data_IF_511573269506
#
_entry.id   IF_511573269506
#
_cell.length_a   1.000
_cell.length_b   1.000
_cell.length_c   1.000
_cell.angle_alpha   90.00
_cell.angle_beta   90.00
_cell.angle_gamma   90.00
#
_symmetry.space_group_name_H-M   'P 1'
#
loop_
_entity.id
_entity.type
_entity.pdbx_description
1 polymer ?
#
# COMPACT_ATOMS: atom_id res chain seq x y z
N UNK A 1 -2.13 7.20 4.52
CA UNK A 1 -1.42 6.57 4.07
C UNK A 1 -2.12 6.00 2.71
N UNK A 2 -1.10 5.64 1.56
CA UNK A 2 -1.55 4.75 0.89
C UNK A 2 -0.41 3.85 -0.10
N UNK A 3 -1.07 2.31 0.11
CA UNK A 3 0.39 1.49 -0.43
C UNK A 3 -0.59 1.19 -2.10
N UNK A 4 0.50 1.78 -2.87
CA UNK A 4 0.57 1.68 -4.42
C UNK A 4 0.56 0.20 -4.63
N UNK A 5 -0.03 -0.13 -5.49
CA UNK A 5 -0.27 -1.47 -5.79
C UNK A 5 -0.66 -1.14 -7.74
N UNK A 6 0.05 -2.32 -8.22
CA UNK A 6 -0.13 -2.12 -9.86
C UNK A 6 0.76 -3.28 -10.86
N UNK A 7 -0.55 -3.19 -11.93
CA UNK A 7 0.37 -4.89 -12.87
C UNK A 7 1.15 -4.16 -14.06
N UNK A 8 1.17 -4.84 -14.93
CA UNK A 8 1.46 -5.08 -16.46
C UNK A 8 2.33 -5.86 -16.97
N UNK A 9 2.09 -5.79 -18.23
CA UNK A 9 2.76 -7.27 -18.82
C UNK A 9 4.15 -7.24 -19.14
N UNK A 10 5.12 -6.34 -18.68
CA UNK A 10 6.41 -6.11 -18.69
C UNK A 10 7.28 -4.90 -17.47
N UNK A 11 8.33 -5.50 -17.49
CA UNK A 11 9.13 -4.78 -16.52
C UNK A 11 9.21 -3.11 -16.99
N UNK A 12 8.75 -2.89 -18.32
CA UNK A 12 8.88 -1.71 -18.82
C UNK A 12 8.25 -0.84 -18.59
N UNK A 13 7.24 -0.91 -17.56
CA UNK A 13 5.62 -0.31 -17.09
C UNK A 13 6.52 0.16 -15.69
N UNK A 14 7.19 -0.55 -15.37
CA UNK A 14 7.42 -0.21 -13.53
C UNK A 14 7.59 0.78 -13.36
N UNK A 15 8.12 1.80 -14.04
CA UNK A 15 8.61 3.44 -13.70
C UNK A 15 7.21 3.99 -13.96
N UNK A 16 5.93 3.61 -14.29
CA UNK A 16 4.49 3.97 -14.30
C UNK A 16 3.93 4.10 -13.08
N UNK A 17 4.51 3.40 -12.25
CA UNK A 17 4.25 3.40 -10.78
C UNK A 17 4.68 4.84 -10.05
N UNK A 18 6.22 4.76 -10.47
CA UNK A 18 6.85 6.15 -10.03
C UNK A 18 6.22 7.29 -10.63
N UNK A 19 6.06 7.29 -11.77
CA UNK A 19 6.44 8.57 -12.78
C UNK A 19 4.45 8.64 -12.84
N UNK A 20 3.68 8.03 -12.92
CA UNK A 20 2.03 8.62 -13.02
C UNK A 20 1.57 8.74 -12.19
N UNK A 21 1.46 7.47 -10.98
CA UNK A 21 0.47 7.15 -10.21
C UNK A 21 1.16 8.19 -8.82
N UNK A 22 2.47 8.20 -8.54
CA UNK A 22 2.81 8.89 -7.45
C UNK A 22 2.65 10.16 -7.62
N UNK A 23 2.61 10.58 -8.49
CA UNK A 23 2.51 12.61 -8.82
C UNK A 23 0.79 12.63 -8.83
N UNK A 24 -0.13 11.65 -9.00
CA UNK A 24 -1.42 11.95 -9.10
C UNK A 24 -1.86 11.86 -6.99
N UNK A 25 -1.24 10.80 -6.76
CA UNK A 25 -1.71 10.58 -5.24
C UNK A 25 -0.55 11.99 -4.04
N UNK A 26 0.43 12.46 -5.10
CA UNK A 26 1.21 13.88 -4.25
C UNK A 26 -0.50 15.21 -4.72
N UNK A 27 -0.65 14.60 -5.54
CA UNK A 27 -1.97 15.84 -6.02
C UNK A 27 -3.32 16.03 -4.59
N UNK A 28 -3.66 14.73 -4.80
CA UNK A 28 -5.30 14.73 -3.77
C UNK A 28 -4.39 14.47 -2.30
N UNK A 29 -3.02 15.47 -2.20
CA UNK A 29 -2.79 15.57 -0.95
C UNK A 29 -2.45 14.26 0.60
N UNK A 30 -2.04 13.32 -0.57
CA UNK A 30 -1.90 12.00 0.47
C UNK A 30 -0.82 12.05 1.25
N UNK A 31 -1.08 11.80 2.56
CA UNK A 31 -0.42 12.51 4.11
C UNK A 31 0.87 11.33 4.10
N UNK A 32 1.16 10.25 2.74
CA UNK A 32 1.89 9.56 3.09
C UNK A 32 1.78 8.44 1.89
N UNK A 33 2.71 8.35 1.22
CA UNK A 33 2.85 7.17 -0.05
C UNK A 33 3.74 6.55 0.12
N UNK A 34 3.79 5.37 0.46
CA UNK A 34 4.53 3.94 0.65
C UNK A 34 5.35 3.77 -0.84
N UNK A 35 6.37 2.77 -0.22
CA UNK A 35 6.91 2.23 -1.65
C UNK A 35 5.90 1.50 -2.27
N UNK A 36 6.08 1.71 -3.44
CA UNK A 36 4.43 1.24 -4.72
C UNK A 36 5.24 -0.41 -4.96
N UNK A 37 4.21 -1.16 -5.12
CA UNK A 37 4.73 -2.81 -5.60
C UNK A 37 3.73 -3.01 -7.16
N UNK A 38 4.69 -3.61 -7.90
CA UNK A 38 4.73 -3.52 -9.44
C UNK A 38 4.70 -5.37 -9.57
N UNK A 39 3.64 -5.51 -10.21
CA UNK A 39 3.22 -6.74 -10.62
C UNK A 39 3.76 -7.00 -11.79
N UNK A 40 4.86 -7.83 -12.84
CA UNK A 40 4.35 -8.46 -13.57
C UNK A 40 3.72 -9.48 -14.39
N UNK A 41 2.84 -9.72 -15.40
CA UNK A 41 1.42 -10.50 -15.57
C UNK A 41 2.23 -12.09 -15.48
N UNK A 42 3.20 -12.34 -15.61
CA UNK A 42 4.06 -13.66 -15.20
C UNK A 42 3.85 -14.29 -13.87
N UNK A 43 3.72 -13.13 -12.98
CA UNK A 43 4.25 -13.26 -11.54
C UNK A 43 2.65 -13.70 -10.87
N UNK A 44 1.56 -13.17 -12.04
CA UNK A 44 0.10 -13.80 -11.69
C UNK A 44 -0.81 -14.33 -12.45
N UNK A 45 -1.11 -15.60 -12.04
CA UNK A 45 -1.51 -16.98 -12.52
C UNK A 45 -3.08 -16.12 -11.86
N UNK A 46 -4.29 -16.65 -13.12
CA UNK A 46 -5.42 -16.50 -13.17
C UNK A 46 -5.90 -17.51 -13.10
N UNK A 47 -6.44 -18.52 -12.23
CA UNK A 47 -6.84 -19.92 -11.78
C UNK A 47 -8.16 -19.81 -11.53
N UNK A 48 -9.11 -20.26 -11.74
CA UNK A 48 -10.40 -20.53 -11.21
C UNK A 48 -10.35 -21.09 -10.13
N UNK A 49 -10.34 -21.09 -9.55
CA UNK A 49 -10.21 -21.12 -7.59
C UNK A 49 -10.45 -20.15 -7.32
N UNK A 50 -11.03 -20.70 -5.76
CA UNK A 50 -12.03 -19.95 -4.76
C UNK A 50 -11.36 -18.36 -4.65
N UNK A 51 -10.01 -18.38 -4.64
CA UNK A 51 -8.96 -16.75 -4.17
C UNK A 51 -8.97 -16.18 -5.83
N UNK A 52 -9.52 -16.62 -6.91
CA UNK A 52 -8.98 -15.80 -7.91
C UNK A 52 -7.82 -15.89 -8.61
N UNK A 53 -6.79 -17.09 -8.19
CA UNK A 53 -5.54 -17.02 -8.80
C UNK A 53 -4.54 -17.33 -7.86
N UNK A 54 -3.07 -17.37 -8.57
CA UNK A 54 -1.62 -17.62 -7.26
C UNK A 54 -0.72 -16.42 -7.65
N UNK A 55 -0.59 -16.24 -6.81
CA UNK A 55 1.06 -15.17 -7.09
C UNK A 55 2.25 -15.72 -7.18
N UNK A 56 3.13 -15.41 -7.73
CA UNK A 56 5.06 -16.13 -7.22
C UNK A 56 5.17 -15.72 -5.85
N UNK A 57 6.13 -16.30 -5.66
CA UNK A 57 6.50 -16.40 -4.33
C UNK A 57 7.18 -15.20 -4.31
N UNK A 58 7.76 -14.29 -5.06
CA UNK A 58 8.58 -13.36 -4.93
C UNK A 58 7.34 -11.84 -4.58
N UNK A 59 6.42 -12.04 -5.58
CA UNK A 59 5.63 -10.87 -5.90
C UNK A 59 4.65 -11.33 -3.77
N UNK A 60 4.39 -12.09 -3.85
CA UNK A 60 3.71 -12.54 -2.34
C UNK A 60 4.50 -12.35 -1.13
N UNK A 61 5.76 -12.44 -1.05
CA UNK A 61 6.91 -11.96 -0.02
C UNK A 61 6.84 -9.82 -0.24
N UNK A 62 7.26 -9.84 -1.14
CA UNK A 62 6.74 -8.07 -1.56
C UNK A 62 5.80 -7.55 -0.64
N UNK A 63 4.31 -8.19 -1.18
CA UNK A 63 2.87 -7.81 -1.00
C UNK A 63 2.69 -8.10 0.38
N UNK A 64 3.30 -9.13 1.73
CA UNK A 64 3.08 -9.02 2.53
C UNK A 64 4.74 -7.96 3.42
N UNK A 65 5.52 -7.80 3.01
CA UNK A 65 6.23 -6.43 3.24
C UNK A 65 5.51 -5.60 3.52
N UNK A 66 5.06 -4.74 2.10
CA UNK A 66 4.51 -3.83 1.77
C UNK A 66 2.75 -3.39 2.68
N UNK A 67 2.07 -4.44 3.26
CA UNK A 67 0.95 -4.87 3.96
C UNK A 67 1.56 -4.70 5.01
N UNK A 68 2.44 -5.04 5.60
CA UNK A 68 3.12 -4.98 7.18
C UNK A 68 3.23 -3.40 7.35
N UNK A 69 4.22 -2.92 6.41
CA UNK A 69 4.69 -1.30 6.48
C UNK A 69 2.88 -0.89 6.50
N UNK A 70 2.35 -0.88 6.16
CA UNK A 70 0.96 -0.39 5.73
C UNK A 70 0.02 -0.63 7.23
N UNK A 71 0.42 -1.71 7.48
CA UNK A 71 -0.67 -2.42 8.87
C UNK A 71 0.19 -1.18 10.19
N UNK A 72 1.33 -1.63 10.04
CA UNK A 72 2.25 -0.75 11.06
C UNK A 72 1.51 0.69 11.36
N UNK A 73 1.95 1.14 10.06
CA UNK A 73 1.35 2.91 9.61
C UNK A 73 0.18 2.92 10.28
N UNK A 74 -0.82 2.16 10.14
CA UNK A 74 -2.00 2.57 10.08
C UNK A 74 -2.22 2.56 11.42
N UNK A 75 -1.88 1.29 12.16
CA UNK A 75 -1.79 1.15 13.86
C UNK A 75 -1.30 2.47 14.20
N UNK A 76 -0.43 3.10 14.00
CA UNK A 76 0.49 4.16 14.69
C UNK A 76 -0.26 5.58 14.64
N UNK A 77 -0.73 5.88 13.49
CA UNK A 77 -1.70 6.36 13.31
C UNK A 77 -3.03 6.59 14.53
N UNK A 78 -3.77 5.59 13.72
CA UNK A 78 -5.24 5.28 14.87
C UNK A 78 -4.28 5.55 15.96
N UNK A 79 -3.33 5.39 16.89
CA UNK A 79 -3.38 4.95 18.51
C UNK A 79 -3.09 6.77 18.27
N UNK A 80 -1.83 7.48 17.83
CA UNK A 80 -2.25 9.04 17.75
C UNK A 80 -2.80 9.75 18.10
N UNK A 81 -4.16 9.70 17.24
CA UNK A 81 -5.25 10.25 17.06
C UNK A 81 -5.94 9.97 18.79
N UNK A 82 -5.91 8.76 19.17
CA UNK A 82 -6.65 8.60 19.90
C UNK A 82 -5.96 9.11 21.71
N UNK A 83 -4.52 8.57 21.55
CA UNK A 83 -3.83 9.90 22.63
C UNK A 83 -4.11 11.62 22.31
N UNK A 84 -4.55 11.87 21.11
CA UNK A 84 -4.44 12.98 20.94
C UNK A 84 -6.26 13.68 21.12
N UNK A 85 -7.33 12.96 20.95
CA UNK A 85 -8.48 12.88 21.50
C UNK A 85 -8.42 12.69 23.24
N UNK A 86 -7.89 11.92 23.58
CA UNK A 86 -8.00 11.36 25.25
C UNK A 86 -7.29 12.85 26.25
N UNK A 87 -6.31 13.50 25.68
CA UNK A 87 -5.21 14.65 26.27
C UNK A 87 -6.52 15.97 26.03
N UNK A 88 -7.26 15.98 24.56
CA UNK A 88 -8.03 17.47 24.70
C UNK A 88 -9.34 17.35 26.05
N UNK A 89 -9.69 16.20 26.31
CA UNK A 89 -10.87 16.01 27.55
C UNK A 89 -9.72 16.19 28.84
N UNK A 90 -8.87 15.81 28.68
CA UNK A 90 -8.14 16.28 30.31
C UNK A 90 -7.47 17.47 30.83
N UNK A 91 -7.89 18.72 29.55
CA UNK A 91 -7.55 20.08 29.53
C UNK A 91 -8.59 21.30 30.13
N UNK A 92 -9.67 20.03 29.93
CA UNK A 92 -11.05 21.34 30.13
C UNK A 92 -11.59 20.85 31.44
N UNK A 93 -11.14 20.00 32.33
CA UNK A 93 -11.32 19.68 33.59
C UNK A 93 -10.26 20.35 34.56
#
# INVERSE_FOLDING_TARGET
>A
MVLPLATGGSIAHMLAVDYALKPVLSALKSQEVLHGIFAIDTQISYDDNEEGGTLDEILTERLHEGLEHFHHGLQRRLQARHKQAGGHLQLAL
#
